data_IF_799060670479
#
_entry.id   IF_799060670479
#
_cell.length_a   1.000
_cell.length_b   1.000
_cell.length_c   1.000
_cell.angle_alpha   90.00
_cell.angle_beta   90.00
_cell.angle_gamma   90.00
#
_symmetry.space_group_name_H-M   'P 1'
#
loop_
_entity.id
_entity.type
_entity.pdbx_description
1 polymer ?
#
# COMPACT_ATOMS: atom_id res chain seq x y z
N UNK A 1 60.33 37.03 -69.73
CA UNK A 1 59.53 35.89 -68.89
C UNK A 1 58.15 36.60 -68.49
N UNK A 2 57.58 35.42 -68.69
CA UNK A 2 55.97 35.56 -67.91
C UNK A 2 55.67 36.33 -67.41
N UNK A 3 54.32 37.26 -67.74
CA UNK A 3 52.80 37.25 -67.97
C UNK A 3 52.10 36.75 -67.40
N UNK A 4 50.85 37.78 -67.52
CA UNK A 4 49.63 37.98 -67.20
C UNK A 4 48.98 37.18 -66.75
N UNK A 5 48.15 36.76 -66.12
CA UNK A 5 47.17 35.70 -65.97
C UNK A 5 45.89 36.04 -64.83
N UNK A 6 45.10 37.00 -65.20
CA UNK A 6 43.24 37.06 -64.27
C UNK A 6 42.91 35.84 -64.54
N UNK A 7 42.25 35.57 -63.45
CA UNK A 7 41.54 33.91 -63.16
C UNK A 7 40.13 34.29 -62.19
N UNK A 8 39.69 35.58 -62.68
CA UNK A 8 38.08 35.52 -62.00
C UNK A 8 37.53 33.55 -62.33
N UNK A 9 36.93 33.05 -61.48
CA UNK A 9 36.16 31.69 -61.58
C UNK A 9 35.77 31.28 -60.54
N UNK A 10 34.41 31.36 -59.96
CA UNK A 10 33.80 30.80 -59.16
C UNK A 10 33.19 29.70 -58.37
N UNK A 11 33.25 29.49 -57.17
CA UNK A 11 32.18 29.04 -56.73
C UNK A 11 32.33 28.58 -55.02
N UNK A 12 31.00 29.16 -54.76
CA UNK A 12 30.31 29.29 -53.07
C UNK A 12 30.00 27.92 -52.66
N UNK A 13 30.70 27.59 -51.83
CA UNK A 13 29.44 26.97 -50.88
C UNK A 13 30.58 26.76 -49.12
N UNK A 14 29.84 27.43 -48.93
CA UNK A 14 29.95 27.53 -47.28
C UNK A 14 29.72 25.64 -46.84
N UNK A 15 30.51 24.84 -46.53
CA UNK A 15 29.56 23.65 -45.66
C UNK A 15 28.84 23.85 -45.02
N UNK A 16 27.46 23.84 -44.80
CA UNK A 16 26.46 24.21 -44.04
C UNK A 16 26.89 22.99 -43.62
N UNK A 17 27.30 22.64 -42.68
CA UNK A 17 27.38 21.40 -41.49
C UNK A 17 25.40 21.20 -40.58
N UNK A 18 24.84 20.73 -41.26
CA UNK A 18 23.71 20.45 -41.12
C UNK A 18 23.41 18.83 -39.86
N UNK A 19 24.22 19.44 -39.21
CA UNK A 19 23.97 18.06 -37.89
C UNK A 19 23.70 18.40 -36.66
N UNK A 20 22.13 18.73 -36.70
CA UNK A 20 21.57 18.11 -35.85
C UNK A 20 21.53 16.94 -34.93
N UNK A 21 22.33 15.99 -35.11
CA UNK A 21 22.20 14.72 -34.79
C UNK A 21 22.75 14.90 -33.06
N UNK A 22 22.82 15.34 -32.53
CA UNK A 22 22.64 15.38 -31.10
C UNK A 22 21.36 15.48 -30.18
N UNK A 23 20.57 16.87 -30.87
CA UNK A 23 19.34 16.73 -29.89
C UNK A 23 18.69 15.63 -29.78
N UNK A 24 18.22 14.70 -30.57
CA UNK A 24 17.83 13.65 -30.61
C UNK A 24 17.88 12.54 -29.61
N UNK A 25 19.52 12.85 -29.72
CA UNK A 25 20.36 11.69 -28.48
C UNK A 25 20.28 12.52 -27.22
N UNK A 26 20.49 13.50 -26.95
CA UNK A 26 20.22 14.47 -25.21
C UNK A 26 18.68 13.69 -25.33
N UNK A 27 17.62 14.24 -25.97
CA UNK A 27 16.29 13.92 -25.42
C UNK A 27 16.20 12.24 -24.93
N UNK A 28 16.81 11.78 -26.04
CA UNK A 28 16.23 9.95 -25.91
C UNK A 28 17.53 9.77 -24.54
N UNK A 29 18.79 10.21 -23.85
CA UNK A 29 18.92 9.96 -23.03
C UNK A 29 18.26 10.75 -21.70
N UNK A 30 18.06 11.65 -21.72
CA UNK A 30 17.40 12.43 -20.64
C UNK A 30 16.04 11.76 -20.34
N UNK A 31 15.25 11.47 -21.42
CA UNK A 31 14.27 10.62 -20.94
C UNK A 31 14.79 8.98 -20.41
N UNK A 32 15.60 8.51 -20.70
CA UNK A 32 15.89 7.22 -20.05
C UNK A 32 16.47 7.82 -18.54
N UNK A 33 17.22 8.58 -18.17
CA UNK A 33 17.42 9.34 -16.73
C UNK A 33 16.16 9.52 -16.29
N UNK A 34 15.29 10.77 -17.10
CA UNK A 34 13.97 10.64 -16.28
C UNK A 34 13.20 9.58 -15.57
N UNK A 35 13.39 8.31 -16.61
CA UNK A 35 12.96 7.22 -16.50
C UNK A 35 12.96 6.51 -15.05
N UNK A 36 14.67 6.40 -15.13
CA UNK A 36 15.05 5.77 -14.03
C UNK A 36 15.20 6.64 -12.66
N UNK A 37 15.04 7.91 -12.49
CA UNK A 37 14.93 8.48 -11.51
C UNK A 37 13.44 8.83 -10.82
N UNK A 38 12.26 8.72 -12.04
CA UNK A 38 10.93 8.78 -11.94
C UNK A 38 10.44 7.48 -10.98
N UNK A 39 11.57 6.24 -11.46
CA UNK A 39 11.14 4.81 -10.60
C UNK A 39 11.63 4.72 -9.21
N UNK A 40 12.11 5.87 -8.99
CA UNK A 40 12.94 5.65 -7.48
C UNK A 40 11.62 6.66 -6.93
N UNK A 41 11.55 7.68 -7.21
CA UNK A 41 10.53 9.00 -6.72
C UNK A 41 9.24 8.46 -6.25
N UNK A 42 8.88 7.35 -7.25
CA UNK A 42 7.15 6.36 -7.37
C UNK A 42 7.53 5.15 -5.64
N UNK A 43 8.60 5.13 -5.53
CA UNK A 43 9.23 4.10 -4.42
C UNK A 43 8.49 4.87 -3.20
N UNK A 44 9.17 6.19 -2.65
CA UNK A 44 9.32 6.83 -1.71
C UNK A 44 8.28 7.33 -1.08
N UNK A 45 7.26 7.04 -1.36
CA UNK A 45 5.32 7.79 -1.41
C UNK A 45 4.66 6.23 -0.78
N UNK A 46 4.71 5.05 -0.70
CA UNK A 46 4.34 4.12 -0.13
C UNK A 46 4.04 4.12 1.32
N UNK A 47 2.30 4.26 1.76
CA UNK A 47 2.97 4.09 3.55
C UNK A 47 2.96 2.77 3.94
N UNK A 48 3.89 2.33 5.17
CA UNK A 48 3.91 1.58 5.18
C UNK A 48 2.73 0.97 5.66
N UNK A 49 2.64 -0.60 5.46
CA UNK A 49 2.09 -1.26 5.30
C UNK A 49 1.00 -1.49 6.61
N UNK A 50 -0.02 -1.27 7.08
CA UNK A 50 -0.83 -1.61 8.34
C UNK A 50 -0.49 -3.37 8.28
N UNK A 51 0.51 -3.53 9.62
CA UNK A 51 0.87 -5.15 9.85
C UNK A 51 0.13 -5.46 11.28
N UNK A 52 -0.76 -6.38 10.91
CA UNK A 52 -1.27 -7.25 12.09
C UNK A 52 -0.26 -8.18 12.81
N UNK A 53 0.63 -7.57 14.35
CA UNK A 53 1.61 -7.71 14.99
C UNK A 53 1.10 -8.94 15.84
N UNK A 54 -0.26 -9.14 16.59
CA UNK A 54 -0.50 -10.20 17.32
C UNK A 54 -2.19 -10.28 17.85
N UNK A 55 -2.76 -10.91 17.89
CA UNK A 55 -4.03 -10.73 18.39
C UNK A 55 -4.28 -11.93 19.69
N UNK A 56 -4.82 -10.85 21.02
CA UNK A 56 -4.88 -10.90 22.20
C UNK A 56 -6.57 -11.08 22.68
N UNK A 57 -6.58 -12.53 23.22
CA UNK A 57 -8.27 -13.14 23.90
C UNK A 57 -8.45 -12.28 24.79
N UNK A 58 -9.60 -11.53 25.08
CA UNK A 58 -9.60 -10.66 25.84
C UNK A 58 -11.12 -11.55 27.11
N UNK A 59 -11.49 -11.13 27.49
CA UNK A 59 -12.85 -11.86 28.71
C UNK A 59 -13.90 -11.30 27.57
N UNK A 60 -14.40 -9.71 27.42
CA UNK A 60 -14.85 -9.02 26.68
C UNK A 60 -15.14 -9.48 25.29
N UNK A 61 -13.84 -10.20 24.60
CA UNK A 61 -13.84 -10.16 23.21
C UNK A 61 -12.25 -10.35 22.66
N UNK A 62 -12.03 -9.48 21.72
CA UNK A 62 -10.11 -9.16 21.28
C UNK A 62 -9.76 -8.49 20.90
N UNK A 63 -8.52 -8.28 21.07
CA UNK A 63 -7.72 -7.14 20.81
C UNK A 63 -6.29 -7.72 19.58
N UNK A 64 -6.97 -6.93 18.72
CA UNK A 64 -5.73 -6.60 17.46
C UNK A 64 -4.79 -5.97 17.65
N UNK A 65 -3.51 -6.46 17.44
CA UNK A 65 -2.34 -5.16 17.56
C UNK A 65 -1.78 -4.70 16.22
N UNK A 66 -1.57 -3.70 15.92
CA UNK A 66 -0.91 -3.22 14.88
C UNK A 66 0.45 -2.18 14.95
N UNK A 67 0.90 -2.55 14.13
CA UNK A 67 2.08 -1.38 14.20
C UNK A 67 1.43 0.06 13.73
N UNK A 68 0.34 0.83 12.75
CA UNK A 68 0.11 1.43 12.49
C UNK A 68 -1.27 1.07 12.92
N UNK A 69 -2.53 2.78 12.95
CA UNK A 69 -3.55 2.65 12.93
C UNK A 69 -4.47 1.92 12.16
N UNK A 70 -5.16 1.26 12.30
CA UNK A 70 -5.64 0.14 10.96
C UNK A 70 -7.04 0.64 10.73
N UNK A 71 -7.13 1.56 9.79
CA UNK A 71 -8.70 1.58 8.96
C UNK A 71 -9.43 0.30 8.87
N UNK A 72 -10.85 0.09 9.10
CA UNK A 72 -11.46 -0.65 8.87
C UNK A 72 -13.27 -0.48 9.12
N UNK A 73 -14.13 -1.60 8.60
CA UNK A 73 -15.28 -1.87 8.44
C UNK A 73 -16.07 -2.42 8.94
N UNK A 74 -17.11 -2.75 10.12
CA UNK A 74 -17.53 -3.55 10.84
C UNK A 74 -18.87 -3.38 10.29
N UNK A 75 -19.28 -4.95 10.03
CA UNK A 75 -20.76 -5.16 10.10
C UNK A 75 -21.27 -6.88 10.95
N UNK A 76 -22.52 -6.73 11.09
CA UNK A 76 -23.17 -8.05 11.55
C UNK A 76 -24.15 -8.82 10.63
N UNK A 77 -23.20 -9.86 10.36
CA UNK A 77 -24.15 -10.83 9.18
C UNK A 77 -24.68 -11.84 9.84
N UNK A 78 -25.58 -12.58 9.61
CA UNK A 78 -25.95 -13.56 10.64
C UNK A 78 -25.88 -13.92 11.84
N UNK A 79 -25.95 -12.65 12.71
CA UNK A 79 -25.74 -12.99 13.91
C UNK A 79 -24.44 -13.43 14.10
N UNK A 80 -23.31 -13.42 13.41
CA UNK A 80 -21.73 -12.66 13.24
C UNK A 80 -21.18 -12.08 13.04
N UNK A 81 -20.17 -11.50 13.98
CA UNK A 81 -19.49 -10.49 13.69
C UNK A 81 -18.45 -10.58 12.69
N UNK A 82 -18.25 -9.29 11.82
CA UNK A 82 -17.33 -9.38 10.63
C UNK A 82 -16.49 -8.40 10.42
N UNK A 83 -15.22 -8.20 10.36
CA UNK A 83 -14.37 -6.75 10.43
C UNK A 83 -13.68 -7.15 9.06
N UNK A 84 -14.18 -5.85 8.18
CA UNK A 84 -12.61 -5.69 7.49
C UNK A 84 -12.05 -5.02 7.95
N UNK A 85 -10.09 -4.86 7.83
CA UNK A 85 -9.60 -3.90 7.91
C UNK A 85 -8.12 -4.29 6.76
N UNK A 86 -8.10 -2.68 6.61
CA UNK A 86 -6.96 -2.59 5.56
C UNK A 86 -5.93 -2.81 6.14
N UNK A 87 -5.15 -3.91 6.38
CA UNK A 87 -4.27 -4.32 6.90
C UNK A 87 -3.78 -5.81 6.20
N UNK A 88 -2.15 -5.73 6.50
CA UNK A 88 -1.93 -7.45 6.09
C UNK A 88 -1.54 -7.91 7.28
N UNK A 89 -1.59 -9.67 7.48
CA UNK A 89 -1.46 -10.11 7.85
C UNK A 89 -1.21 -12.03 7.63
N UNK A 90 -1.08 -12.90 8.68
CA UNK A 90 -1.33 -14.08 8.16
C UNK A 90 -2.63 -14.39 9.13
N UNK A 91 -3.22 -15.91 8.50
CA UNK A 91 -3.90 -15.85 8.95
C UNK A 91 -4.45 -16.53 10.37
N UNK A 92 -5.07 -16.41 10.80
CA UNK A 92 -4.90 -16.89 12.61
C UNK A 92 -6.47 -17.56 12.87
N UNK A 93 -6.44 -18.67 13.63
CA UNK A 93 -7.63 -19.01 14.27
C UNK A 93 -7.42 -19.21 15.71
N UNK A 94 -8.88 -19.04 16.42
CA UNK A 94 -9.00 -19.29 17.65
C UNK A 94 -10.08 -19.48 18.43
N UNK A 95 -10.29 -19.30 19.69
CA UNK A 95 -11.51 -19.07 20.30
C UNK A 95 -11.27 -18.84 21.69
N UNK A 96 -12.59 -17.78 22.13
CA UNK A 96 -12.62 -16.83 23.24
C UNK A 96 -13.86 -17.44 24.01
N UNK A 97 -13.34 -17.42 25.09
CA UNK A 97 -15.21 -17.69 26.49
C UNK A 97 -15.36 -16.26 26.40
N UNK A 98 -16.89 -16.28 26.45
CA UNK A 98 -17.56 -15.01 26.00
C UNK A 98 -18.98 -15.12 27.16
N UNK A 99 -19.33 -14.53 27.99
CA UNK A 99 -20.43 -14.97 29.20
C UNK A 99 -20.31 -16.22 29.27
N UNK A 100 -19.68 -17.12 29.46
CA UNK A 100 -19.86 -18.63 29.85
C UNK A 100 -20.38 -19.21 28.42
N UNK A 101 -19.87 -18.74 27.30
CA UNK A 101 -19.93 -19.76 26.01
C UNK A 101 -18.94 -19.35 25.09
N UNK A 102 -18.59 -20.63 24.58
CA UNK A 102 -17.38 -20.23 23.50
C UNK A 102 -17.87 -19.65 22.06
N UNK A 103 -16.98 -18.48 21.47
CA UNK A 103 -17.13 -17.88 20.29
C UNK A 103 -16.00 -18.10 19.89
N UNK A 104 -15.99 -18.97 18.22
CA UNK A 104 -14.88 -19.18 17.59
C UNK A 104 -14.73 -17.63 16.96
N UNK A 105 -13.05 -17.80 16.37
CA UNK A 105 -12.97 -16.49 15.82
C UNK A 105 -11.88 -17.02 14.70
N UNK A 106 -11.64 -16.17 13.59
CA UNK A 106 -11.07 -16.51 12.66
C UNK A 106 -10.43 -14.98 12.08
N UNK A 107 -9.24 -14.69 11.83
CA UNK A 107 -8.60 -14.22 10.99
C UNK A 107 -8.27 -14.61 9.67
N UNK A 108 -8.45 -13.81 7.92
CA UNK A 108 -8.58 -14.53 7.01
C UNK A 108 -7.57 -13.61 6.32
N UNK A 109 -7.24 -13.48 4.86
CA UNK A 109 -7.00 -12.82 3.96
C UNK A 109 -8.37 -12.18 2.79
N UNK A 110 -8.57 -11.16 2.87
CA UNK A 110 -9.50 -10.78 1.87
C UNK A 110 -10.05 -10.14 0.77
N UNK A 111 -9.99 -9.87 -0.06
CA UNK A 111 -9.69 -8.82 -1.21
C UNK A 111 -8.91 -7.46 -1.03
N UNK A 112 -9.48 -7.29 0.33
CA UNK A 112 -9.08 -5.50 0.20
C UNK A 112 -8.27 -5.28 1.87
N UNK A 113 -7.75 -6.86 2.02
CA UNK A 113 -6.82 -6.65 3.71
C UNK A 113 -7.08 -7.80 4.71
N UNK A 114 -7.06 -7.81 5.64
CA UNK A 114 -7.57 -8.64 6.80
C UNK A 114 -9.08 -8.56 7.07
N UNK A 115 -9.92 -10.15 7.21
CA UNK A 115 -11.31 -9.98 7.98
C UNK A 115 -11.31 -11.28 8.58
N UNK A 116 -11.64 -10.55 9.90
CA UNK A 116 -11.88 -10.79 11.31
C UNK A 116 -13.49 -11.41 11.09
N UNK A 117 -13.49 -12.72 11.10
CA UNK A 117 -15.15 -13.21 11.76
C UNK A 117 -15.13 -14.08 13.21
N UNK A 118 -15.97 -13.37 13.78
CA UNK A 118 -16.50 -14.06 14.71
C UNK A 118 -17.94 -14.39 15.63
N UNK A 119 -17.84 -15.88 15.39
CA UNK A 119 -19.19 -16.59 15.50
C UNK A 119 -19.89 -17.49 16.82
N UNK A 120 -20.73 -17.02 17.62
CA UNK A 120 -21.39 -17.81 18.97
C UNK A 120 -22.51 -18.85 18.70
N UNK A 121 -22.86 -19.35 19.70
CA UNK A 121 -24.21 -20.38 19.52
C UNK A 121 -25.56 -18.95 19.67
N UNK A 122 -25.00 -17.65 19.91
CA UNK A 122 -26.48 -16.70 19.49
C UNK A 122 -25.76 -15.36 19.08
N UNK A 123 -26.53 -15.05 18.13
CA UNK A 123 -26.32 -13.42 17.74
C UNK A 123 -25.88 -12.40 18.54
N UNK A 124 -24.25 -12.43 18.07
CA UNK A 124 -23.69 -11.36 18.89
C UNK A 124 -23.92 -9.75 18.06
N UNK A 125 -23.67 -8.94 18.46
CA UNK A 125 -23.44 -7.35 18.70
C UNK A 125 -21.99 -6.71 19.04
N UNK A 126 -20.94 -6.56 18.31
CA UNK A 126 -19.57 -6.05 18.18
C UNK A 126 -19.56 -4.71 18.31
N UNK A 127 -18.88 -4.19 19.25
CA UNK A 127 -18.22 -2.86 19.50
C UNK A 127 -16.91 -2.45 19.27
N UNK A 128 -16.81 -1.96 18.54
CA UNK A 128 -14.99 -1.41 18.19
C UNK A 128 -14.79 -0.53 18.01
N UNK A 129 -13.09 -0.05 19.16
CA UNK A 129 -12.84 0.99 19.34
C UNK A 129 -11.16 0.56 19.19
N UNK A 130 -10.45 2.19 18.69
CA UNK A 130 -9.23 2.14 18.21
C UNK A 130 -8.68 3.02 19.13
N UNK A 131 -7.50 2.63 19.67
CA UNK A 131 -6.62 3.28 20.74
C UNK A 131 -5.10 2.63 20.70
N UNK A 132 -4.54 4.08 20.58
CA UNK A 132 -3.12 3.95 21.05
C UNK A 132 -2.34 3.51 22.46
N UNK A 133 -1.94 2.28 22.53
CA UNK A 133 -1.09 1.45 24.04
C UNK A 133 0.89 1.55 23.42
N UNK A 134 1.50 1.81 24.31
CA UNK A 134 2.84 1.62 23.91
C UNK A 134 3.55 1.80 22.87
N UNK A 135 2.86 2.78 22.12
CA UNK A 135 3.66 3.02 20.64
C UNK A 135 2.65 2.44 19.48
N UNK A 136 2.14 0.91 19.94
CA UNK A 136 1.32 0.24 19.11
C UNK A 136 -0.14 0.74 18.69
N UNK A 137 -0.87 0.12 17.80
CA UNK A 137 -1.98 -0.02 17.81
C UNK A 137 -3.04 -1.09 18.19
N UNK A 138 -4.10 -0.37 18.63
CA UNK A 138 -5.16 -1.35 19.53
C UNK A 138 -6.63 -1.38 19.15
N UNK A 139 -6.95 -2.05 17.99
CA UNK A 139 -8.36 -2.55 17.88
C UNK A 139 -8.73 -3.54 18.55
N UNK A 140 -9.48 -2.65 19.51
CA UNK A 140 -10.92 -3.68 20.53
C UNK A 140 -11.94 -4.25 20.13
N UNK A 141 -12.09 -5.32 19.85
CA UNK A 141 -13.97 -5.73 19.53
C UNK A 141 -14.51 -6.47 20.85
N UNK A 142 -14.85 -5.72 21.60
CA UNK A 142 -16.07 -6.07 21.94
C UNK A 142 -17.32 -6.22 22.16
N UNK A 143 -17.73 -7.99 22.52
CA UNK A 143 -18.30 -8.52 21.87
C UNK A 143 -20.08 -7.81 23.68
N UNK A 144 -21.29 -8.24 22.79
CA UNK A 144 -22.26 -7.52 23.30
C UNK A 144 -23.47 -9.00 23.10
N UNK A 145 -24.51 -9.12 24.06
CA UNK A 145 -25.35 -10.54 23.73
C UNK A 145 -26.06 -8.80 23.34
N UNK A 146 -27.10 -9.28 22.55
CA UNK A 146 -28.95 -8.82 22.27
C UNK A 146 -30.11 -9.31 23.53
#
# INVERSE_FOLDING_TARGET
MHGSGQKDGMHSTPEEDPRPKLWPRVLGSMAIVGFTVGTIIGRLQQPDPVELEQIEELPTGLALWFNEEPRYQGATVDGAVVLNVDASGRPWTGQLRFDNKVARWKVEQGERGLVLTLLAARPLHGDWRTEKVDGRWRLEVSLREE
#
